data_IF_558688088115
#
_entry.id   IF_558688088115
#
_cell.length_a   1.000
_cell.length_b   1.000
_cell.length_c   1.000
_cell.angle_alpha   90.00
_cell.angle_beta   90.00
_cell.angle_gamma   90.00
#
_symmetry.space_group_name_H-M   'P 1'
#
loop_
_entity.id
_entity.type
_entity.pdbx_description
1 polymer ?
#
# COMPACT_ATOMS: atom_id res chain seq x y z
N UNK A 1 13.95 40.50 8.39
CA UNK A 1 15.10 39.31 7.88
C UNK A 1 14.91 37.93 9.04
N UNK A 2 13.96 37.92 8.69
CA UNK A 2 14.33 35.51 8.98
C UNK A 2 15.67 35.32 9.11
N UNK A 3 16.17 34.39 9.80
CA UNK A 3 17.04 33.65 9.48
C UNK A 3 16.31 32.20 8.86
N UNK A 4 17.52 32.13 7.62
CA UNK A 4 17.35 30.65 7.04
C UNK A 4 17.51 29.58 7.92
N UNK A 5 16.44 28.23 7.74
CA UNK A 5 16.58 27.64 8.00
C UNK A 5 17.64 26.55 7.47
N UNK A 6 18.48 26.09 7.83
CA UNK A 6 19.53 25.24 7.27
C UNK A 6 19.11 23.42 6.96
N UNK A 7 19.14 23.02 5.91
CA UNK A 7 18.78 21.94 6.09
C UNK A 7 20.54 21.41 5.52
N UNK A 8 20.99 20.36 5.67
CA UNK A 8 22.08 19.88 5.82
C UNK A 8 22.74 19.32 4.37
N UNK A 9 23.57 19.81 3.80
CA UNK A 9 23.88 19.17 2.65
C UNK A 9 23.98 17.96 2.25
N UNK A 10 23.28 17.19 1.72
CA UNK A 10 23.43 15.84 0.81
C UNK A 10 22.82 16.36 -0.41
N UNK A 11 24.05 16.16 -1.54
CA UNK A 11 23.72 16.85 -3.09
C UNK A 11 22.18 16.68 -3.77
N UNK A 12 21.55 17.59 -3.77
CA UNK A 12 20.03 17.72 -4.62
C UNK A 12 19.77 16.93 -5.17
N UNK A 13 19.24 15.87 -5.46
CA UNK A 13 19.08 14.95 -6.80
C UNK A 13 18.63 15.33 -7.84
N UNK A 14 19.13 15.96 -8.47
CA UNK A 14 18.58 16.88 -9.85
C UNK A 14 18.39 16.51 -10.64
N UNK A 15 16.85 16.55 -11.00
CA UNK A 15 15.47 15.48 -12.04
C UNK A 15 15.70 17.10 -13.08
N UNK A 16 15.54 17.32 -14.64
CA UNK A 16 16.01 17.65 -15.39
C UNK A 16 14.18 17.04 -16.35
N UNK A 17 13.36 18.01 -15.99
CA UNK A 17 12.40 17.37 -16.96
C UNK A 17 12.89 17.61 -18.49
N UNK A 18 12.53 17.17 -19.41
CA UNK A 18 12.97 16.98 -20.77
C UNK A 18 11.56 17.18 -21.49
N UNK A 19 10.26 16.52 -21.04
CA UNK A 19 9.08 16.87 -21.61
C UNK A 19 8.05 16.15 -20.84
N UNK A 20 6.83 17.43 -20.86
CA UNK A 20 5.72 16.92 -20.05
C UNK A 20 4.53 17.44 -21.39
N UNK A 21 3.72 16.40 -21.41
CA UNK A 21 2.24 16.19 -21.84
C UNK A 21 1.46 15.65 -21.04
N UNK A 22 -0.03 16.36 -21.81
CA UNK A 22 -1.00 15.74 -21.45
C UNK A 22 -1.80 15.21 -22.54
N UNK A 23 -1.66 13.80 -22.05
CA UNK A 23 -2.68 12.51 -22.90
C UNK A 23 -3.81 12.59 -23.42
N UNK A 24 -4.61 12.97 -24.27
CA UNK A 24 -5.80 12.65 -24.67
C UNK A 24 -6.19 11.30 -24.94
N UNK A 25 -7.49 10.65 -24.82
CA UNK A 25 -8.04 9.40 -25.45
C UNK A 25 -7.44 9.52 -26.96
N UNK A 26 -7.47 8.42 -28.16
CA UNK A 26 -7.51 8.59 -29.12
C UNK A 26 -8.89 8.59 -29.54
N UNK A 27 -9.35 7.52 -28.77
CA UNK A 27 -10.79 7.51 -29.16
C UNK A 27 -11.83 8.43 -28.72
N UNK A 28 -12.42 9.76 -29.24
CA UNK A 28 -13.00 10.58 -28.91
C UNK A 28 -14.32 10.49 -28.59
N UNK A 29 -14.71 9.48 -28.20
CA UNK A 29 -16.25 8.91 -27.86
C UNK A 29 -16.26 8.35 -26.65
N UNK A 30 -14.41 8.20 -26.27
CA UNK A 30 -14.27 8.09 -24.48
C UNK A 30 -14.48 9.55 -24.00
N UNK A 31 -15.95 9.71 -23.43
CA UNK A 31 -15.79 10.84 -22.73
C UNK A 31 -15.88 10.50 -21.36
N UNK A 32 -14.27 11.44 -20.51
CA UNK A 32 -14.21 10.98 -19.14
C UNK A 32 -15.22 11.89 -18.46
N UNK A 33 -15.74 10.94 -17.63
CA UNK A 33 -16.61 11.24 -16.26
C UNK A 33 -16.30 12.03 -15.15
N UNK A 34 -15.10 12.08 -15.31
CA UNK A 34 -14.22 12.81 -13.55
C UNK A 34 -12.89 13.58 -14.03
N UNK A 35 -12.39 13.60 -15.06
CA UNK A 35 -10.85 14.60 -15.11
C UNK A 35 -10.62 14.98 -16.77
N UNK A 36 -9.43 15.70 -16.32
CA UNK A 36 -8.70 16.26 -17.56
C UNK A 36 -8.04 15.62 -18.52
N UNK A 37 -7.20 14.25 -18.00
CA UNK A 37 -7.21 13.49 -18.86
C UNK A 37 -5.21 12.54 -18.03
N UNK A 38 -4.43 12.24 -18.75
CA UNK A 38 -3.43 11.40 -18.14
C UNK A 38 -1.98 12.54 -18.57
N UNK A 39 -1.07 12.03 -17.77
CA UNK A 39 0.06 13.05 -18.32
C UNK A 39 1.23 11.81 -18.77
N UNK A 40 2.18 12.16 -19.39
CA UNK A 40 3.41 11.27 -19.30
C UNK A 40 4.54 12.52 -19.72
N UNK A 41 5.55 11.90 -18.36
CA UNK A 41 6.69 13.03 -18.40
C UNK A 41 7.71 12.27 -18.51
N UNK A 42 8.70 12.95 -19.11
CA UNK A 42 10.17 12.57 -19.49
C UNK A 42 11.08 13.23 -18.65
N UNK A 43 12.45 12.57 -18.00
CA UNK A 43 13.10 13.71 -17.39
C UNK A 43 14.37 12.85 -17.31
N UNK A 44 15.06 13.19 -16.87
CA UNK A 44 16.81 13.10 -16.78
C UNK A 44 16.90 13.30 -14.95
N UNK A 45 17.72 12.00 -14.67
CA UNK A 45 18.06 12.15 -12.92
C UNK A 45 19.76 12.07 -13.14
N UNK A 46 20.17 13.44 -12.44
CA UNK A 46 21.93 13.54 -12.51
C UNK A 46 22.54 12.80 -11.03
N UNK A 47 22.08 11.19 -11.17
CA UNK A 47 22.66 10.25 -10.41
C UNK A 47 22.49 8.75 -10.96
N UNK A 48 23.17 8.50 -10.66
CA UNK A 48 22.93 7.03 -10.68
C UNK A 48 22.10 5.76 -10.15
N UNK A 49 21.55 4.74 -10.19
CA UNK A 49 20.21 4.68 -9.40
C UNK A 49 21.33 3.95 -7.97
N UNK A 50 22.73 2.88 -8.24
CA UNK A 50 23.37 2.47 -7.00
C UNK A 50 23.59 3.71 -5.73
N UNK A 51 23.47 4.48 -6.21
CA UNK A 51 24.02 5.79 -5.15
C UNK A 51 23.02 6.41 -4.33
N UNK A 52 21.76 5.98 -4.54
CA UNK A 52 20.84 6.42 -4.16
C UNK A 52 20.63 5.09 -2.68
N UNK A 53 20.01 6.16 -1.28
CA UNK A 53 19.73 5.35 -0.46
C UNK A 53 18.56 4.49 -0.18
N UNK A 54 18.90 3.54 -0.27
CA UNK A 54 17.09 3.05 -0.65
C UNK A 54 16.68 2.65 0.94
N UNK A 55 17.66 2.75 2.10
CA UNK A 55 17.12 2.53 3.20
C UNK A 55 15.77 3.57 3.83
N UNK A 56 16.39 4.73 3.72
CA UNK A 56 15.43 5.96 4.03
C UNK A 56 14.56 6.10 2.71
N UNK A 57 13.15 6.67 2.84
CA UNK A 57 12.24 6.66 1.92
C UNK A 57 12.90 8.18 1.39
N UNK A 58 13.08 9.16 2.28
CA UNK A 58 13.42 10.87 1.70
C UNK A 58 15.06 10.44 1.26
N UNK A 59 15.64 9.47 0.98
CA UNK A 59 16.97 9.27 0.55
C UNK A 59 16.78 8.79 -0.83
N UNK A 60 15.92 8.10 -1.23
CA UNK A 60 15.28 7.51 -2.20
C UNK A 60 14.57 7.60 -3.38
N UNK A 61 13.31 7.25 -3.16
CA UNK A 61 12.12 6.92 -4.50
C UNK A 61 11.68 8.33 -4.02
N UNK A 62 11.49 8.73 -3.01
CA UNK A 62 10.81 10.09 -2.79
C UNK A 62 11.49 11.29 -3.49
N UNK A 63 12.62 11.25 -3.57
CA UNK A 63 13.71 11.88 -4.00
C UNK A 63 13.33 12.19 -5.98
N UNK A 64 12.50 11.28 -6.69
CA UNK A 64 12.48 11.00 -7.98
C UNK A 64 10.68 10.58 -7.98
N UNK A 65 9.98 11.06 -7.07
CA UNK A 65 8.27 11.71 -7.48
C UNK A 65 7.97 12.90 -7.81
N UNK A 66 7.73 12.81 -9.08
CA UNK A 66 7.61 15.19 -9.78
C UNK A 66 6.39 14.89 -8.97
N UNK A 67 5.89 16.40 -8.46
CA UNK A 67 4.42 16.63 -8.53
C UNK A 67 3.78 16.55 -9.50
N UNK A 68 2.13 16.52 -9.80
CA UNK A 68 1.54 16.84 -10.69
C UNK A 68 0.65 17.24 -10.33
N UNK A 69 -0.42 17.52 -11.28
CA UNK A 69 -1.56 18.42 -10.88
C UNK A 69 -3.35 17.33 -10.25
N UNK A 70 -3.79 18.12 -9.48
CA UNK A 70 -4.90 16.81 -8.87
C UNK A 70 -6.01 16.54 -10.26
N UNK A 71 -6.09 17.26 -10.68
CA UNK A 71 -6.81 16.84 -11.57
C UNK A 71 -6.28 15.82 -12.68
N UNK A 72 -5.06 15.79 -12.94
CA UNK A 72 -4.89 14.70 -13.34
C UNK A 72 -4.91 13.34 -12.63
N UNK A 73 -5.71 12.03 -13.35
CA UNK A 73 -5.80 10.72 -12.99
C UNK A 73 -4.97 9.78 -12.79
N UNK A 74 -4.23 9.96 -14.17
CA UNK A 74 -2.59 9.31 -14.16
C UNK A 74 -1.59 10.15 -14.28
N UNK A 75 -0.52 10.11 -13.84
CA UNK A 75 0.72 10.57 -14.48
C UNK A 75 1.86 9.55 -14.68
N UNK A 76 2.63 9.40 -15.42
CA UNK A 76 3.63 8.53 -15.71
C UNK A 76 5.20 9.20 -16.20
N UNK A 77 5.22 8.96 -15.30
CA UNK A 77 7.32 9.89 -15.34
C UNK A 77 8.58 8.41 -15.70
N UNK A 78 9.21 8.84 -16.42
CA UNK A 78 9.60 8.31 -17.47
C UNK A 78 11.49 8.58 -16.74
N UNK A 79 11.95 8.11 -15.94
CA UNK A 79 12.87 9.01 -15.23
C UNK A 79 14.25 7.99 -15.99
N UNK A 80 14.90 8.85 -16.21
CA UNK A 80 16.78 8.53 -16.86
C UNK A 80 17.66 8.68 -16.25
N UNK A 81 18.38 7.60 -15.42
CA UNK A 81 19.61 7.79 -14.41
C UNK A 81 21.04 8.20 -15.26
N UNK A 82 21.53 8.83 -14.85
CA UNK A 82 23.03 8.87 -15.31
C UNK A 82 23.92 7.56 -15.77
N UNK A 83 23.64 6.63 -14.81
CA UNK A 83 24.26 5.10 -14.95
C UNK A 83 23.12 4.40 -16.29
N UNK A 84 22.67 5.18 -17.11
CA UNK A 84 21.83 4.34 -18.06
C UNK A 84 20.32 3.58 -17.62
N UNK A 85 20.42 3.41 -16.49
CA UNK A 85 19.01 2.68 -16.12
C UNK A 85 18.24 3.70 -15.85
N UNK A 86 16.62 3.51 -15.62
CA UNK A 86 15.47 4.05 -15.37
C UNK A 86 14.48 3.83 -14.61
N UNK A 87 13.85 4.83 -14.13
CA UNK A 87 12.35 4.36 -13.16
C UNK A 87 11.45 4.81 -14.25
N UNK A 88 10.20 3.94 -14.15
CA UNK A 88 8.69 4.74 -14.68
C UNK A 88 7.85 4.98 -12.81
N UNK A 89 7.62 6.19 -13.01
CA UNK A 89 6.95 6.38 -11.66
C UNK A 89 5.27 6.52 -12.24
N UNK A 90 4.32 6.00 -11.08
CA UNK A 90 3.36 6.12 -11.19
C UNK A 90 1.98 6.60 -10.59
N UNK A 91 1.87 8.17 -10.69
CA UNK A 91 1.10 9.15 -10.15
C UNK A 91 -0.36 8.28 -10.27
N UNK A 92 -1.06 7.85 -9.17
CA UNK A 92 -2.06 7.34 -9.72
C UNK A 92 -3.10 7.80 -8.51
N UNK A 93 -4.23 8.81 -8.86
CA UNK A 93 -5.25 8.78 -8.40
C UNK A 93 -6.40 7.73 -7.74
N UNK A 94 -6.60 7.77 -6.38
CA UNK A 94 -7.41 6.28 -5.97
C UNK A 94 -8.92 6.60 -5.70
N UNK A 95 -8.83 7.77 -6.13
CA UNK A 95 -10.62 7.53 -6.46
C UNK A 95 -10.82 6.67 -7.67
N UNK A 96 -10.70 6.81 -9.08
CA UNK A 96 -11.29 5.99 -9.97
C UNK A 96 -11.01 4.20 -9.46
N UNK A 97 -9.35 3.98 -8.94
CA UNK A 97 -9.25 2.34 -8.87
C UNK A 97 -8.28 2.28 -7.51
N UNK A 98 -8.16 1.10 -6.54
CA UNK A 98 -7.64 0.79 -6.02
C UNK A 98 -6.41 0.05 -6.56
N UNK A 99 -5.60 -0.50 -5.56
CA UNK A 99 -4.06 -1.43 -5.81
C UNK A 99 -4.56 -2.48 -7.49
N UNK A 100 -5.20 -2.51 -7.29
CA UNK A 100 -5.78 -3.94 -8.22
C UNK A 100 -5.73 -3.55 -9.24
N UNK A 101 -6.66 -2.20 -9.53
CA UNK A 101 -6.82 -1.34 -11.05
C UNK A 101 -5.77 -0.41 -11.45
N UNK A 102 -4.36 -0.17 -10.56
CA UNK A 102 -3.59 0.41 -11.07
C UNK A 102 -2.42 -0.74 -11.56
N UNK A 103 -2.24 -2.19 -10.59
CA UNK A 103 -1.43 -3.22 -10.86
C UNK A 103 -2.14 -3.55 -12.24
N UNK A 104 -3.17 -3.87 -12.41
CA UNK A 104 -3.68 -4.02 -14.10
C UNK A 104 -3.60 -3.15 -15.11
N UNK A 105 -3.35 -2.14 -15.17
CA UNK A 105 -2.76 -0.85 -15.81
C UNK A 105 -1.41 -1.26 -16.12
N UNK A 106 -0.47 -1.38 -15.10
CA UNK A 106 0.86 -1.40 -15.30
C UNK A 106 1.09 -2.62 -16.22
N UNK A 107 0.30 -4.00 -15.95
CA UNK A 107 0.46 -5.35 -16.18
C UNK A 107 0.11 -4.97 -17.81
N UNK A 108 -1.27 -4.50 -18.36
CA UNK A 108 -1.61 -4.31 -19.43
C UNK A 108 -0.92 -3.16 -20.55
N UNK A 109 -0.11 -2.26 -19.91
CA UNK A 109 0.76 -1.33 -20.68
C UNK A 109 2.11 -2.11 -21.10
N UNK A 110 2.73 -2.89 -20.19
CA UNK A 110 3.54 -3.67 -20.11
C UNK A 110 3.66 -4.78 -21.32
N UNK A 111 2.64 -5.57 -21.38
CA UNK A 111 2.17 -6.27 -22.66
C UNK A 111 1.84 -5.38 -23.64
N UNK A 112 1.56 -4.30 -23.81
CA UNK A 112 0.94 -3.29 -24.95
C UNK A 112 2.52 -3.02 -26.04
N UNK A 113 3.33 -2.82 -24.59
CA UNK A 113 4.97 -2.53 -24.97
C UNK A 113 5.21 -3.46 -25.52
N UNK A 114 5.43 -4.63 -25.43
CA UNK A 114 6.23 -6.21 -25.78
C UNK A 114 5.64 -6.22 -27.11
N UNK A 115 4.65 -6.41 -26.64
CA UNK A 115 3.77 -7.23 -28.28
C UNK A 115 2.90 -6.39 -28.95
N UNK A 116 2.89 -5.26 -29.07
CA UNK A 116 1.96 -3.78 -29.84
C UNK A 116 0.22 -4.48 -29.90
N UNK A 117 -0.13 -4.98 -28.89
CA UNK A 117 -1.22 -4.98 -28.48
C UNK A 117 -1.70 -5.86 -27.16
N UNK A 118 -2.72 -5.93 -26.67
CA UNK A 118 -3.82 -5.82 -25.42
C UNK A 118 -4.22 -7.03 -25.89
N UNK A 119 -4.10 -8.71 -25.25
CA UNK A 119 -4.62 -9.74 -25.29
C UNK A 119 -6.42 -9.50 -26.03
N UNK A 120 -6.73 -10.18 -26.92
CA UNK A 120 -8.08 -10.21 -27.48
C UNK A 120 -8.91 -10.77 -26.15
N UNK A 121 -10.04 -10.32 -25.20
CA UNK A 121 -10.96 -10.97 -24.58
C UNK A 121 -11.04 -10.24 -23.43
N UNK A 122 -10.02 -9.43 -22.97
CA UNK A 122 -9.93 -8.94 -21.63
C UNK A 122 -11.18 -7.63 -21.65
N UNK A 123 -11.87 -8.26 -21.47
CA UNK A 123 -13.24 -7.09 -21.10
C UNK A 123 -13.00 -6.49 -19.51
N UNK A 124 -12.69 -5.56 -19.55
CA UNK A 124 -12.68 -4.45 -18.27
C UNK A 124 -13.94 -4.27 -17.91
N UNK A 125 -13.74 -4.98 -16.80
CA UNK A 125 -15.68 -4.37 -16.23
C UNK A 125 -15.78 -2.66 -15.76
N UNK A 126 -16.38 -1.42 -16.15
CA UNK A 126 -16.28 -0.01 -15.95
C UNK A 126 -17.33 -0.07 -15.07
N UNK A 127 -18.46 -0.84 -15.01
CA UNK A 127 -20.01 -0.96 -14.46
C UNK A 127 -20.12 -0.54 -13.41
N UNK A 128 -19.90 0.34 -12.45
CA UNK A 128 -20.14 0.74 -11.13
C UNK A 128 -21.49 0.80 -10.49
N UNK A 129 -22.77 0.29 -11.55
CA UNK A 129 -23.93 0.19 -11.30
C UNK A 129 -24.54 -1.56 -10.66
N UNK A 130 -23.32 -2.47 -10.68
CA UNK A 130 -23.18 -3.35 -10.31
C UNK A 130 -22.95 -3.22 -8.86
N UNK A 131 -23.04 -2.00 -8.15
CA UNK A 131 -23.26 -1.44 -6.41
C UNK A 131 -23.95 -0.38 -6.23
N UNK A 132 -25.05 -0.52 -6.24
CA UNK A 132 -26.09 0.37 -6.17
C UNK A 132 -26.54 0.30 -4.42
N UNK A 133 -26.81 1.37 -3.91
CA UNK A 133 -27.34 1.94 -2.57
C UNK A 133 -28.56 1.14 -2.26
N UNK A 134 -28.65 1.00 -1.28
CA UNK A 134 -30.19 0.60 -1.19
C UNK A 134 -30.92 1.83 -0.55
N UNK A 135 -32.40 1.92 -0.81
CA UNK A 135 -32.98 2.94 -0.33
C UNK A 135 -34.16 2.65 0.79
N UNK A 136 -34.07 3.12 2.11
CA UNK A 136 -33.23 4.01 2.68
C UNK A 136 -31.85 3.37 2.73
N UNK A 137 -30.40 3.74 2.32
CA UNK A 137 -28.92 3.24 2.81
C UNK A 137 -29.31 1.92 4.38
N UNK A 138 -28.83 1.72 4.40
CA UNK A 138 -28.58 0.67 5.92
C UNK A 138 -27.63 0.02 6.25
N UNK A 139 -26.47 0.01 7.19
CA UNK A 139 -25.39 -0.21 8.07
C UNK A 139 -25.28 -1.02 8.79
N UNK A 140 -24.76 -1.91 9.24
CA UNK A 140 -24.54 -1.94 11.10
C UNK A 140 -23.16 -0.98 11.86
N UNK A 141 -23.58 -1.42 13.19
CA UNK A 141 -23.06 -0.67 13.73
C UNK A 141 -21.06 -0.83 13.58
N UNK A 142 -20.92 -2.20 12.78
CA UNK A 142 -19.50 -2.53 12.63
C UNK A 142 -18.59 -1.43 11.13
N UNK A 143 -19.74 -1.01 10.55
CA UNK A 143 -19.19 0.00 9.19
C UNK A 143 -19.01 1.50 9.59
N UNK A 144 -19.94 1.83 10.55
CA UNK A 144 -20.31 2.97 11.52
C UNK A 144 -19.15 3.28 12.00
N UNK A 145 -18.51 2.12 12.76
CA UNK A 145 -17.29 2.21 14.24
C UNK A 145 -15.94 2.45 13.19
N UNK A 146 -16.41 1.72 11.93
CA UNK A 146 -14.79 1.40 10.77
C UNK A 146 -14.46 3.13 10.32
N UNK A 147 -15.44 3.91 10.19
CA UNK A 147 -14.91 4.88 9.47
C UNK A 147 -14.64 6.49 10.63
N UNK A 148 -13.64 7.28 10.61
CA UNK A 148 -14.07 8.62 11.02
C UNK A 148 -13.72 9.68 10.40
N UNK A 149 -14.33 10.43 10.41
CA UNK A 149 -13.89 11.87 10.22
C UNK A 149 -12.82 13.36 9.97
N UNK A 150 -12.12 12.77 9.40
CA UNK A 150 -10.69 13.45 9.57
C UNK A 150 -10.58 14.98 9.58
N UNK A 151 -11.74 15.47 9.00
CA UNK A 151 -12.24 16.99 9.14
C UNK A 151 -11.92 17.58 10.60
N UNK A 152 -13.07 16.80 12.02
CA UNK A 152 -12.92 17.55 13.09
C UNK A 152 -11.37 17.25 13.41
N UNK A 153 -10.72 18.52 13.48
CA UNK A 153 -9.59 18.69 14.08
C UNK A 153 -9.08 18.42 15.51
N UNK A 154 -10.47 18.58 16.31
CA UNK A 154 -10.25 17.98 17.75
C UNK A 154 -9.89 16.58 17.85
N UNK A 155 -10.51 15.93 17.35
CA UNK A 155 -9.63 14.73 17.54
C UNK A 155 -8.83 13.62 16.52
N UNK A 156 -7.93 14.60 16.04
CA UNK A 156 -6.76 14.49 14.71
C UNK A 156 -5.47 14.67 16.22
N UNK A 157 -4.27 14.39 16.12
CA UNK A 157 -2.93 14.45 16.27
C UNK A 157 -2.75 15.84 15.11
N UNK A 158 -1.91 16.54 15.82
CA UNK A 158 -1.67 17.67 14.96
C UNK A 158 -0.19 17.05 13.90
N UNK A 159 -0.38 17.44 12.57
CA UNK A 159 0.40 17.30 11.50
C UNK A 159 1.50 16.98 11.68
N UNK A 160 2.59 18.05 12.62
CA UNK A 160 3.62 18.26 12.73
C UNK A 160 4.19 17.12 13.71
N UNK A 161 2.97 17.14 14.90
CA UNK A 161 3.44 15.49 15.70
C UNK A 161 3.22 14.52 15.13
N UNK A 162 2.55 14.61 14.14
CA UNK A 162 2.00 13.25 13.50
C UNK A 162 3.39 12.89 12.56
N UNK A 163 3.71 13.78 11.85
CA UNK A 163 4.93 13.61 10.84
C UNK A 163 6.56 13.50 11.91
N UNK A 164 6.42 13.98 12.85
CA UNK A 164 8.03 13.70 13.37
C UNK A 164 8.28 12.81 14.33
N UNK A 165 6.23 11.99 14.57
CA UNK A 165 6.33 10.30 14.81
C UNK A 165 6.32 9.53 14.22
N UNK A 166 7.01 9.36 13.08
CA UNK A 166 7.08 8.28 12.44
C UNK A 166 8.58 8.42 11.34
N UNK A 167 8.88 7.66 10.91
CA UNK A 167 10.17 7.08 9.90
C UNK A 167 9.13 6.74 8.84
N UNK A 168 10.35 6.85 7.90
CA UNK A 168 10.03 6.03 6.14
C UNK A 168 11.16 5.20 6.20
N UNK A 169 10.98 3.97 6.15
CA UNK A 169 11.92 2.82 5.58
C UNK A 169 11.51 1.72 4.45
N UNK A 170 12.34 1.65 3.77
CA UNK A 170 12.34 0.31 2.62
C UNK A 170 12.93 -1.17 3.35
N UNK A 171 12.40 -1.68 3.39
CA UNK A 171 13.16 -3.52 3.85
C UNK A 171 13.01 -4.29 2.54
N UNK A 172 14.10 -5.24 2.59
CA UNK A 172 13.82 -6.15 2.11
C UNK A 172 13.67 -7.80 2.99
N UNK A 173 12.73 -8.60 2.78
CA UNK A 173 12.45 -9.96 3.40
C UNK A 173 13.19 -10.75 2.16
N UNK A 174 14.10 -11.61 2.56
CA UNK A 174 14.60 -12.68 1.59
C UNK A 174 13.31 -13.62 1.71
N UNK A 175 13.33 -14.52 0.64
CA UNK A 175 12.20 -15.56 0.59
C UNK A 175 12.78 -16.98 1.20
N UNK A 176 13.65 -17.19 1.89
CA UNK A 176 13.87 -18.06 3.11
C UNK A 176 13.43 -17.20 4.32
N UNK A 177 13.27 -16.25 4.40
CA UNK A 177 13.04 -15.49 6.09
C UNK A 177 11.39 -15.69 6.28
N UNK A 178 10.78 -15.55 4.85
CA UNK A 178 9.33 -15.68 5.07
C UNK A 178 9.23 -16.79 4.68
N UNK A 179 9.86 -17.82 4.36
CA UNK A 179 9.36 -19.37 4.19
C UNK A 179 9.67 -19.84 6.06
N UNK A 180 11.13 -19.57 6.65
CA UNK A 180 10.92 -19.45 7.67
C UNK A 180 9.86 -19.20 8.91
N UNK A 181 9.16 -18.17 8.51
CA UNK A 181 7.96 -17.18 9.27
C UNK A 181 6.95 -18.37 9.08
N UNK A 182 6.51 -18.67 7.67
CA UNK A 182 5.56 -19.53 7.32
C UNK A 182 5.58 -20.75 8.10
N UNK A 183 6.55 -21.38 8.02
CA UNK A 183 7.00 -22.81 8.59
C UNK A 183 6.60 -22.38 10.40
N UNK A 184 7.21 -21.93 11.24
CA UNK A 184 6.42 -21.06 12.28
C UNK A 184 5.20 -20.60 12.74
N UNK A 185 4.58 -20.10 11.67
CA UNK A 185 3.12 -19.66 11.51
C UNK A 185 2.33 -20.96 11.28
N UNK A 186 2.60 -22.18 10.79
CA UNK A 186 1.76 -22.82 10.67
C UNK A 186 1.26 -24.22 11.74
N UNK A 187 0.81 -24.93 11.70
CA UNK A 187 0.17 -26.19 12.25
C UNK A 187 0.22 -27.23 11.93
N UNK A 188 0.32 -28.36 12.06
CA UNK A 188 0.58 -30.20 11.18
C UNK A 188 -0.74 -30.00 10.46
N UNK A 189 -1.54 -29.31 10.59
CA UNK A 189 -3.16 -29.00 10.23
C UNK A 189 -3.16 -27.99 8.94
N UNK A 190 -2.47 -26.89 9.01
CA UNK A 190 -3.33 -25.97 7.92
C UNK A 190 -1.30 -25.09 8.44
N UNK A 191 -1.31 -24.84 6.89
CA UNK A 191 0.06 -23.94 6.17
C UNK A 191 -0.36 -22.37 6.55
N UNK A 192 0.13 -21.76 7.21
CA UNK A 192 0.06 -20.32 7.07
C UNK A 192 0.54 -19.20 5.77
N UNK A 193 -0.50 -18.92 5.32
CA UNK A 193 0.13 -18.08 4.10
C UNK A 193 1.44 -17.04 4.20
N UNK A 194 1.92 -16.33 3.45
CA UNK A 194 3.36 -15.48 3.79
C UNK A 194 2.37 -14.07 4.50
N UNK A 195 1.62 -13.64 4.07
CA UNK A 195 0.45 -12.71 4.89
C UNK A 195 0.02 -13.29 6.35
N UNK A 196 -0.10 -13.90 6.54
CA UNK A 196 -0.38 -14.34 8.09
C UNK A 196 0.62 -14.41 8.97
N UNK A 197 1.78 -15.16 8.21
CA UNK A 197 2.88 -15.01 9.07
C UNK A 197 3.59 -14.11 9.00
N UNK A 198 3.64 -12.90 7.72
CA UNK A 198 4.60 -11.09 8.67
C UNK A 198 3.78 -10.99 9.29
N UNK A 199 2.04 -10.94 8.92
CA UNK A 199 1.00 -10.44 10.24
C UNK A 199 1.76 -10.71 11.73
N UNK A 200 2.06 -11.65 11.82
CA UNK A 200 2.14 -12.49 13.03
C UNK A 200 3.46 -12.17 13.90
N UNK A 201 4.44 -11.96 12.88
CA UNK A 201 5.62 -11.40 13.26
C UNK A 201 5.71 -9.89 13.70
N UNK A 202 4.77 -9.04 12.42
CA UNK A 202 4.45 -7.88 13.25
C UNK A 202 3.79 -7.19 13.97
N UNK A 203 2.66 -7.95 14.28
CA UNK A 203 1.86 -7.93 15.35
C UNK A 203 2.44 -8.09 16.58
N UNK A 204 3.60 -9.57 16.96
CA UNK A 204 4.34 -9.75 17.94
C UNK A 204 5.16 -8.07 18.18
N UNK A 205 6.12 -7.97 17.03
CA UNK A 205 6.90 -6.55 17.46
C UNK A 205 6.52 -5.78 17.89
N UNK A 206 5.05 -5.34 16.96
CA UNK A 206 4.31 -4.11 17.95
C UNK A 206 3.76 -3.87 19.51
N UNK A 207 3.60 -5.51 19.65
CA UNK A 207 3.22 -5.77 20.78
C UNK A 207 4.39 -5.81 21.86
N UNK A 208 5.21 -5.87 21.61
CA UNK A 208 6.39 -5.89 22.26
C UNK A 208 7.13 -4.63 22.56
N UNK A 209 6.67 -3.36 21.38
CA UNK A 209 7.40 -2.36 21.36
C UNK A 209 6.19 -1.33 22.55
N UNK A 210 4.78 -2.20 22.07
CA UNK A 210 3.82 -1.34 23.49
C UNK A 210 3.62 -1.95 24.81
N UNK A 211 4.68 -3.04 25.16
CA UNK A 211 4.66 -3.29 26.59
C UNK A 211 5.52 -2.60 27.31
N UNK A 212 6.97 -2.18 26.35
CA UNK A 212 8.01 -0.96 26.53
C UNK A 212 7.85 -0.04 26.47
N UNK A 213 6.54 0.25 26.09
CA UNK A 213 6.30 1.91 26.81
C UNK A 213 6.12 2.06 27.64
N UNK A 214 6.31 3.79 28.04
CA UNK A 214 6.57 4.39 29.15
C UNK A 214 5.05 4.53 29.58
N UNK A 215 4.02 4.36 28.55
CA UNK A 215 2.56 4.82 28.45
C UNK A 215 2.31 3.50 28.33
N UNK A 216 2.52 1.89 28.62
CA UNK A 216 2.05 0.65 28.10
C UNK A 216 0.81 0.69 27.75
N UNK A 217 -0.08 0.11 26.53
CA UNK A 217 -1.36 0.10 25.91
C UNK A 217 -1.72 -1.30 26.50
N UNK A 218 -2.44 -1.44 27.28
CA UNK A 218 -2.93 -2.71 27.14
C UNK A 218 -3.52 -4.06 26.05
N UNK A 219 -3.64 -3.16 24.47
CA UNK A 219 -4.00 -3.38 23.35
C UNK A 219 -3.36 -3.18 22.34
N UNK A 220 -3.70 -3.84 21.37
CA UNK A 220 -2.77 -3.46 20.21
C UNK A 220 -3.46 -4.36 19.08
N UNK A 221 -3.43 -3.72 18.03
CA UNK A 221 -4.22 -4.22 16.70
C UNK A 221 -3.48 -4.20 15.40
N UNK A 222 -3.60 -4.83 14.54
CA UNK A 222 -3.19 -5.39 13.36
C UNK A 222 -4.77 -4.92 12.29
N UNK A 223 -4.74 -4.30 11.07
CA UNK A 223 -5.26 -4.16 10.26
C UNK A 223 -4.41 -3.91 8.48
N UNK A 224 -5.66 -4.83 7.68
CA UNK A 224 -5.51 -5.01 6.56
C UNK A 224 -6.75 -4.73 5.64
N UNK A 225 -5.99 -3.99 4.37
CA UNK A 225 -6.66 -4.01 3.34
C UNK A 225 -6.67 -5.13 2.41
N UNK A 226 -7.74 -5.68 2.27
CA UNK A 226 -8.73 -7.18 1.54
C UNK A 226 -9.02 -6.47 0.55
N UNK A 227 -8.40 -7.13 -0.58
CA UNK A 227 -9.22 -7.19 -1.91
C UNK A 227 -10.44 -8.02 -1.70
N UNK A 228 -11.44 -7.05 -1.96
CA UNK A 228 -12.80 -8.15 -1.89
C UNK A 228 -13.43 -9.05 -2.82
N UNK A 229 -12.89 -8.75 -4.46
CA UNK A 229 -13.26 -9.28 -5.41
C UNK A 229 -13.19 -10.86 -5.65
N UNK A 230 -12.44 -11.62 -4.72
CA UNK A 230 -11.91 -12.76 -4.45
C UNK A 230 -13.23 -13.35 -3.28
N UNK A 231 -14.10 -12.89 -2.72
CA UNK A 231 -14.32 -12.46 -1.29
C UNK A 231 -15.69 -12.84 -1.56
N UNK A 232 -16.50 -12.41 -2.14
CA UNK A 232 -17.72 -12.07 -2.20
C UNK A 232 -18.15 -13.47 -3.09
N UNK A 233 -19.08 -14.05 -2.22
CA UNK A 233 -20.08 -15.32 -2.80
C UNK A 233 -21.18 -15.29 -3.70
N UNK A 234 -21.80 -14.13 -3.78
CA UNK A 234 -22.92 -13.58 -4.03
C UNK A 234 -23.01 -13.84 -5.91
N UNK A 235 -23.85 -14.65 -6.19
CA UNK A 235 -23.58 -14.97 -7.77
C UNK A 235 -24.23 -13.92 -8.38
N UNK A 236 -24.72 -12.57 -8.12
CA UNK A 236 -24.93 -11.76 -9.16
C UNK A 236 -23.59 -10.82 -8.84
N UNK A 237 -22.53 -11.14 -8.20
CA UNK A 237 -21.47 -10.33 -7.76
C UNK A 237 -20.47 -10.64 -8.60
N UNK A 238 -20.37 -11.82 -8.17
CA UNK A 238 -18.80 -12.85 -8.79
C UNK A 238 -18.61 -12.68 -10.54
N UNK A 239 -19.63 -12.95 -11.29
CA UNK A 239 -19.18 -12.47 -12.78
C UNK A 239 -18.55 -11.54 -12.72
N UNK A 240 -19.52 -10.20 -12.24
CA UNK A 240 -18.89 -8.91 -12.62
C UNK A 240 -17.06 -8.77 -11.76
N UNK A 241 -16.96 -9.05 -10.44
CA UNK A 241 -15.52 -8.89 -9.92
C UNK A 241 -14.51 -9.09 -10.77
N UNK A 242 -14.27 -10.83 -11.86
CA UNK A 242 -13.35 -10.67 -12.03
C UNK A 242 -12.94 -9.67 -13.08
N UNK A 243 -13.00 -8.39 -13.32
CA UNK A 243 -12.53 -8.07 -14.13
C UNK A 243 -12.67 -6.40 -14.07
N UNK A 244 -13.74 -6.36 -12.77
CA UNK A 244 -14.11 -4.90 -12.65
C UNK A 244 -12.57 -3.76 -11.85
N UNK A 245 -12.67 -2.79 -13.13
CA UNK A 245 -12.22 -1.89 -12.68
C UNK A 245 -12.76 -0.86 -11.59
N UNK A 246 -12.20 -0.80 -10.53
CA UNK A 246 -12.67 0.18 -9.15
C UNK A 246 -11.84 0.01 -7.98
N UNK A 247 -12.57 0.83 -6.88
CA UNK A 247 -12.45 0.47 -5.58
C UNK A 247 -12.98 -0.72 -5.09
N UNK A 248 -12.24 -1.91 -4.99
CA UNK A 248 -13.05 -3.49 -4.48
C UNK A 248 -12.62 -3.62 -3.08
N UNK A 249 -11.93 -2.77 -2.36
CA UNK A 249 -11.11 -2.68 -0.86
C UNK A 249 -12.11 -3.12 0.40
N UNK A 250 -11.88 -4.23 1.21
CA UNK A 250 -12.39 -4.48 2.91
C UNK A 250 -11.20 -4.06 3.86
N UNK A 251 -11.97 -3.28 4.46
CA UNK A 251 -10.47 -2.60 5.93
C UNK A 251 -11.13 -4.17 6.38
N UNK A 252 -10.03 -4.77 7.59
CA UNK A 252 -10.12 -6.09 8.07
C UNK A 252 -9.12 -5.57 9.82
N UNK A 253 -9.87 -5.61 10.55
CA UNK A 253 -8.94 -5.08 11.86
C UNK A 253 -9.13 -6.22 13.12
N UNK A 254 -7.84 -6.80 13.23
CA UNK A 254 -8.15 -8.07 14.44
C UNK A 254 -7.61 -6.64 16.09
N UNK A 255 -7.98 -6.70 16.96
CA UNK A 255 -7.40 -6.29 18.49
C UNK A 255 -7.26 -7.36 19.06
N UNK A 256 -6.06 -7.69 19.93
CA UNK A 256 -5.90 -8.26 20.84
C UNK A 256 -5.21 -7.83 22.48
N UNK A 257 -5.21 -8.64 23.30
CA UNK A 257 -4.36 -8.40 24.37
C UNK A 257 -2.89 -8.24 24.10
N UNK A 258 -1.82 -7.11 24.85
CA UNK A 258 -0.74 -7.10 24.49
C UNK A 258 0.02 -8.30 24.65
N UNK A 259 -0.44 -8.88 26.19
CA UNK A 259 0.54 -10.02 26.88
C UNK A 259 -0.05 -11.08 26.52
N UNK A 260 -1.11 -11.44 25.92
CA UNK A 260 -1.92 -12.55 24.90
C UNK A 260 -1.36 -12.51 23.82
N UNK A 261 -0.81 -11.78 22.80
CA UNK A 261 -0.26 -11.89 21.82
C UNK A 261 1.75 -12.19 21.93
N UNK A 262 2.08 -11.71 23.09
CA UNK A 262 3.41 -11.65 23.30
C UNK A 262 2.85 -13.16 23.64
N UNK A 263 2.72 -14.18 24.48
CA UNK A 263 2.56 -15.28 25.09
C UNK A 263 2.42 -16.47 24.07
N UNK A 264 1.38 -16.17 22.95
CA UNK A 264 1.29 -16.99 21.98
C UNK A 264 2.53 -17.19 21.06
N UNK A 265 2.43 -18.87 21.06
CA UNK A 265 3.09 -19.15 19.78
C UNK A 265 2.73 -18.40 18.08
N UNK A 266 3.86 -18.59 17.71
CA UNK A 266 3.29 -17.47 16.05
C UNK A 266 2.23 -18.13 15.34
N UNK A 267 2.24 -19.18 15.29
CA UNK A 267 1.05 -20.00 14.65
C UNK A 267 -0.24 -19.91 15.88
N UNK A 268 -0.70 -19.52 16.57
CA UNK A 268 -1.75 -18.70 17.20
C UNK A 268 -2.05 -17.61 16.85
N UNK A 269 -0.70 -16.67 16.62
CA UNK A 269 -1.37 -15.05 16.30
C UNK A 269 -1.73 -15.30 15.09
N UNK A 270 -0.73 -16.12 14.02
CA UNK A 270 -1.29 -16.28 12.80
C UNK A 270 -2.77 -16.56 12.63
N UNK A 271 -3.25 -17.50 13.16
CA UNK A 271 -4.75 -18.14 13.76
C UNK A 271 -5.45 -16.34 14.62
N UNK A 272 -5.13 -16.10 14.72
CA UNK A 272 -5.58 -14.68 14.96
C UNK A 272 -5.73 -13.85 14.09
N UNK A 273 -4.37 -13.15 12.81
CA UNK A 273 -4.59 -12.75 11.91
C UNK A 273 -6.00 -13.38 10.67
N UNK A 274 -5.60 -14.87 10.30
CA UNK A 274 -6.57 -15.37 9.46
C UNK A 274 -8.30 -15.24 9.79
N UNK A 275 -8.24 -15.26 11.27
CA UNK A 275 -9.75 -15.00 11.71
C UNK A 275 -9.88 -13.72 11.71
N UNK A 276 -9.62 -12.39 11.88
CA UNK A 276 -10.15 -11.66 11.55
C UNK A 276 -10.35 -10.79 10.20
N UNK A 277 -9.39 -11.66 9.36
CA UNK A 277 -9.68 -11.64 7.50
C UNK A 277 -10.89 -12.30 7.13
N UNK A 278 -10.82 -13.52 8.13
CA UNK A 278 -12.14 -14.54 7.29
C UNK A 278 -13.00 -14.39 7.79
N UNK A 279 -13.66 -13.63 8.93
CA UNK A 279 -14.21 -13.27 9.94
C UNK A 279 -15.61 -12.11 9.01
N UNK A 280 -15.34 -11.50 8.08
CA UNK A 280 -15.80 -10.60 7.48
C UNK A 280 -16.73 -11.04 6.40
N UNK A 281 -18.27 -10.89 6.63
CA UNK A 281 -19.01 -11.32 5.68
C UNK A 281 -19.25 -10.14 4.72
N UNK A 282 -18.21 -10.55 3.60
CA UNK A 282 -17.88 -9.81 1.97
C UNK A 282 -18.70 -9.59 1.24
N UNK A 283 -20.03 -10.04 1.13
CA UNK A 283 -21.39 -9.66 0.75
C UNK A 283 -22.26 -8.71 1.42
N UNK A 284 -22.31 -9.16 2.36
CA UNK A 284 -23.22 -7.92 3.05
C UNK A 284 -22.11 -6.48 3.42
N UNK A 285 -20.67 -6.88 4.09
CA UNK A 285 -19.48 -6.23 4.14
C UNK A 285 -19.65 -4.37 2.87
N UNK A 286 -19.66 -5.44 1.85
CA UNK A 286 -19.50 -4.64 0.37
C UNK A 286 -21.03 -3.66 0.20
N UNK A 287 -22.41 -4.21 0.34
CA UNK A 287 -23.47 -3.30 0.04
C UNK A 287 -23.76 -2.39 1.50
N UNK A 288 -22.97 -2.73 2.06
CA UNK A 288 -23.36 -1.92 3.70
C UNK A 288 -21.82 -1.01 3.54
N UNK A 289 -21.13 -0.92 2.71
CA UNK A 289 -20.02 0.03 2.49
C UNK A 289 -20.88 0.93 1.39
N UNK A 290 -21.31 0.41 0.62
CA UNK A 290 -21.74 1.33 -0.39
C UNK A 290 -22.93 2.39 -0.07
N UNK A 291 -24.23 1.85 0.95
CA UNK A 291 -25.08 2.88 1.88
C UNK A 291 -24.24 3.67 2.77
N UNK A 292 -23.25 2.79 3.16
CA UNK A 292 -22.46 4.29 4.05
C UNK A 292 -21.98 5.60 3.18
N UNK A 293 -20.88 4.75 2.06
CA UNK A 293 -20.66 5.78 1.32
C UNK A 293 -21.45 6.84 0.84
N UNK A 294 -22.73 6.61 0.57
CA UNK A 294 -23.96 7.37 -0.16
C UNK A 294 -24.33 8.45 0.58
N UNK A 295 -24.55 7.84 1.84
CA UNK A 295 -24.40 8.96 3.02
C UNK A 295 -23.51 9.80 3.26
N UNK A 296 -22.30 9.48 3.10
CA UNK A 296 -20.95 10.03 3.48
C UNK A 296 -19.82 10.86 2.50
N UNK A 297 -20.67 10.69 1.23
CA UNK A 297 -19.47 10.67 0.42
C UNK A 297 -18.61 12.16 -0.02
N UNK A 298 -19.69 13.19 0.91
CA UNK A 298 -19.39 14.76 0.64
C UNK A 298 -18.85 14.86 1.93
N UNK A 299 -18.42 14.13 3.00
CA UNK A 299 -17.06 14.26 3.85
C UNK A 299 -15.66 13.81 3.79
N UNK A 300 -15.13 13.96 4.42
CA UNK A 300 -13.84 13.30 4.12
C UNK A 300 -13.65 12.49 5.41
N UNK A 301 -13.38 11.22 4.96
CA UNK A 301 -13.59 10.19 6.39
C UNK A 301 -12.15 9.38 6.15
N UNK A 302 -11.53 8.38 7.12
CA UNK A 302 -10.70 7.64 7.22
C UNK A 302 -11.05 6.48 7.78
N UNK A 303 -10.53 5.50 7.87
CA UNK A 303 -10.31 4.34 8.85
C UNK A 303 -10.00 5.22 10.41
N UNK A 304 -10.98 4.74 11.33
CA UNK A 304 -10.55 5.70 12.74
C UNK A 304 -9.42 5.11 13.21
N UNK A 305 -8.66 3.59 13.01
CA UNK A 305 -7.37 3.44 13.25
C UNK A 305 -6.53 3.84 12.72
N UNK A 306 -6.12 4.18 11.11
CA UNK A 306 -5.36 4.89 10.50
C UNK A 306 -5.24 6.30 11.17
N UNK A 307 -6.63 6.89 11.87
CA UNK A 307 -6.56 8.09 12.36
C UNK A 307 -5.34 8.08 13.85
N UNK A 308 -5.22 6.77 13.85
CA UNK A 308 -4.65 6.63 15.85
C UNK A 308 -5.65 6.90 16.52
N UNK A 309 -6.82 6.35 16.25
CA UNK A 309 -7.96 6.16 17.29
C UNK A 309 -7.95 5.19 17.92
N UNK A 310 -8.13 4.91 19.39
CA UNK A 310 -8.36 3.06 19.93
C UNK A 310 -6.65 3.21 19.91
N UNK A 311 -6.39 1.89 20.37
CA UNK A 311 -5.33 1.39 20.84
C UNK A 311 -4.71 1.18 19.23
N UNK A 312 -2.97 0.97 19.73
CA UNK A 312 -1.86 1.50 18.59
C UNK A 312 -2.06 0.36 17.41
N UNK A 313 -2.22 0.96 16.33
CA UNK A 313 -2.13 0.04 15.23
C UNK A 313 -1.18 -0.20 14.08
N UNK A 314 -0.82 -0.98 13.78
CA UNK A 314 -0.16 -1.24 12.52
C UNK A 314 -1.10 -1.54 11.31
N UNK A 315 -1.04 -1.19 9.99
CA UNK A 315 -1.68 -1.52 9.20
C UNK A 315 -0.92 -2.20 7.76
N UNK A 316 -1.42 -3.25 7.17
CA UNK A 316 -0.74 -3.83 5.66
C UNK A 316 -1.44 -3.97 4.65
N UNK A 317 -0.94 -3.16 3.55
CA UNK A 317 -1.64 -3.59 2.22
C UNK A 317 -0.74 -4.19 1.31
N UNK A 318 -0.92 -5.40 0.71
CA UNK A 318 -0.28 -6.43 0.48
C UNK A 318 -0.33 -6.38 -1.21
N UNK A 319 0.33 -5.75 -1.92
CA UNK A 319 0.29 -5.77 -3.40
C UNK A 319 0.80 -6.59 -3.70
N UNK A 320 1.86 -7.64 -3.26
CA UNK A 320 2.00 -9.01 -3.75
C UNK A 320 1.46 -10.36 -3.60
N UNK A 321 0.17 -9.55 -3.25
CA UNK A 321 -1.37 -9.94 -3.89
C UNK A 321 -1.92 -10.66 -5.53
N UNK A 322 -1.21 -8.93 -5.87
CA UNK A 322 -1.89 -8.75 -6.81
C UNK A 322 -0.82 -8.72 -8.40
N UNK A 323 -1.52 -9.76 -9.37
CA UNK A 323 -0.42 -10.11 -10.68
C UNK A 323 -0.37 -8.46 -11.10
N UNK A 324 0.94 -9.04 -11.28
CA UNK A 324 1.91 -7.46 -11.79
C UNK A 324 2.81 -7.78 -12.89
N UNK A 325 3.35 -7.21 -13.92
CA UNK A 325 4.18 -7.21 -14.73
C UNK A 325 4.95 -6.39 -15.30
N UNK A 326 6.01 -6.37 -15.05
CA UNK A 326 6.97 -5.16 -14.96
C UNK A 326 8.18 -5.11 -16.26
N UNK A 327 7.66 -5.66 -17.16
CA UNK A 327 8.43 -6.21 -18.03
C UNK A 327 8.08 -5.50 -19.44
N UNK A 328 8.76 -4.18 -19.42
CA UNK A 328 8.47 -3.13 -20.86
C UNK A 328 9.29 -3.61 -21.72
N UNK A 329 9.69 -4.46 -22.12
CA UNK A 329 10.51 -4.96 -23.06
C UNK A 329 12.37 -5.14 -22.59
N UNK A 330 12.60 -4.68 -21.66
CA UNK A 330 13.89 -4.54 -21.10
C UNK A 330 14.11 -5.97 -19.83
N UNK A 331 13.37 -6.92 -19.34
CA UNK A 331 13.11 -7.61 -18.43
C UNK A 331 12.60 -6.59 -17.59
N UNK A 332 12.62 -7.64 -16.37
CA UNK A 332 11.31 -6.95 -15.05
C UNK A 332 11.98 -6.26 -14.16
N UNK A 333 11.71 -5.73 -13.87
CA UNK A 333 12.06 -4.22 -12.72
C UNK A 333 12.70 -4.60 -11.88
N UNK A 334 13.88 -4.60 -11.13
CA UNK A 334 14.91 -4.50 -9.92
C UNK A 334 13.81 -4.25 -9.06
N UNK A 335 12.72 -3.03 -9.01
CA UNK A 335 12.26 -2.59 -7.64
C UNK A 335 10.86 -2.30 -8.36
N UNK A 336 9.79 -2.91 -7.70
CA UNK A 336 8.31 -2.47 -8.21
C UNK A 336 7.05 -2.50 -6.86
N UNK A 337 7.32 -0.79 -6.55
CA UNK A 337 6.57 -0.96 -4.96
C UNK A 337 5.39 0.28 -5.05
N UNK A 338 4.32 -0.02 -4.39
CA UNK A 338 3.41 1.16 -4.30
C UNK A 338 4.08 1.94 -3.32
N UNK A 339 4.49 3.46 -3.17
CA UNK A 339 4.66 4.88 -2.67
C UNK A 339 3.32 5.94 -2.13
N UNK A 340 3.34 6.23 -1.25
CA UNK A 340 1.81 7.18 -1.00
C UNK A 340 2.66 8.43 0.09
N UNK A 341 1.71 9.22 0.08
CA UNK A 341 1.83 10.23 0.78
C UNK A 341 1.07 9.92 2.44
N UNK A 342 1.83 9.98 3.37
CA UNK A 342 1.25 9.14 4.62
C UNK A 342 0.07 10.64 5.31
N UNK A 343 0.39 11.65 4.46
CA UNK A 343 -0.77 12.69 4.92
C UNK A 343 -0.87 12.89 6.24
N UNK A 344 -2.06 12.57 7.33
CA UNK A 344 -2.48 12.80 9.04
C UNK A 344 -2.24 11.41 8.93
N UNK A 345 -1.99 10.05 8.77
CA UNK A 345 -2.34 8.56 9.30
C UNK A 345 -1.72 8.89 10.39
N UNK A 346 -2.02 8.13 11.61
CA UNK A 346 -1.02 8.31 12.69
C UNK A 346 -1.53 7.13 13.54
N UNK A 347 -1.09 5.57 12.28
CA UNK A 347 -0.79 4.14 12.71
C UNK A 347 0.31 4.12 12.11
N UNK A 348 1.23 3.21 12.67
CA UNK A 348 1.96 2.14 11.29
C UNK A 348 1.12 2.07 10.21
N UNK A 349 1.87 2.02 9.33
CA UNK A 349 1.31 1.39 7.51
C UNK A 349 2.58 0.87 6.78
N UNK A 350 2.29 -0.38 6.39
CA UNK A 350 3.35 -1.01 5.64
C UNK A 350 2.44 -1.48 3.89
N UNK A 351 3.42 -1.09 2.84
CA UNK A 351 2.95 -1.67 1.57
C UNK A 351 4.53 -2.52 1.27
N UNK A 352 3.53 -3.82 1.27
CA UNK A 352 4.36 -4.94 1.14
C UNK A 352 3.77 -5.19 -0.97
N UNK A 353 5.00 -5.42 -1.43
CA UNK A 353 5.59 -5.80 -2.67
C UNK A 353 6.33 -6.96 -2.85
N UNK A 354 5.99 -7.86 -3.84
CA UNK A 354 6.93 -8.73 -4.20
C UNK A 354 7.78 -8.27 -5.13
N UNK A 355 9.24 -8.98 -4.38
CA UNK A 355 10.05 -8.56 -6.08
C UNK A 355 10.07 -9.27 -7.48
N UNK A 356 10.56 -7.88 -8.39
CA UNK A 356 9.45 -8.32 -9.58
C UNK A 356 10.89 -9.20 -9.99
N UNK A 357 10.41 -10.75 -10.81
CA UNK A 357 10.59 -12.11 -11.08
C UNK A 357 10.75 -12.90 -10.54
N UNK A 358 9.81 -12.62 -9.25
CA UNK A 358 9.31 -13.75 -8.42
C UNK A 358 10.38 -14.46 -7.91
N UNK A 359 11.58 -14.03 -6.93
CA UNK A 359 11.91 -15.27 -6.11
C UNK A 359 11.86 -15.28 -4.75
N UNK A 360 10.49 -15.16 -4.64
CA UNK A 360 10.03 -15.35 -3.26
C UNK A 360 9.62 -14.24 -2.73
N UNK A 361 10.55 -13.37 -2.73
CA UNK A 361 11.47 -12.24 -1.61
C UNK A 361 10.40 -10.97 -1.57
N UNK A 362 10.28 -10.09 -0.80
CA UNK A 362 9.10 -9.12 -0.23
C UNK A 362 10.07 -7.75 -0.78
N UNK A 363 9.80 -6.37 -1.09
CA UNK A 363 9.85 -5.50 -0.69
C UNK A 363 9.01 -4.91 0.08
N UNK A 364 9.34 -4.23 0.73
CA UNK A 364 8.44 -3.17 2.05
C UNK A 364 8.54 -1.68 2.22
N UNK A 365 7.50 -1.36 2.07
CA UNK A 365 7.38 0.17 2.54
C UNK A 365 6.88 0.14 3.62
N UNK A 366 7.63 0.90 4.58
CA UNK A 366 7.25 0.85 6.09
C UNK A 366 7.08 2.22 6.68
N UNK A 367 5.91 3.25 6.98
CA UNK A 367 5.75 4.23 7.66
C UNK A 367 5.18 3.58 9.14
N UNK A 368 6.25 3.71 10.09
CA UNK A 368 6.06 3.16 11.61
C UNK A 368 6.89 4.07 12.83
N UNK A 369 6.72 3.76 13.98
CA UNK A 369 7.29 4.55 15.06
C UNK A 369 8.44 4.35 14.91
N UNK A 370 9.84 5.15 15.25
CA UNK A 370 11.16 4.85 15.57
C UNK A 370 11.77 3.60 15.99
N UNK A 371 10.59 3.47 17.17
CA UNK A 371 10.85 1.91 18.18
C UNK A 371 10.34 0.94 17.73
N UNK A 372 9.39 1.54 16.68
CA UNK A 372 9.23 0.02 15.97
C UNK A 372 9.87 -0.78 14.74
N UNK A 373 10.59 0.40 14.45
CA UNK A 373 11.64 0.36 13.34
C UNK A 373 12.72 -0.31 13.66
N UNK A 374 13.04 0.24 15.13
CA UNK A 374 14.43 -0.38 15.84
C UNK A 374 14.23 -1.68 16.08
N UNK A 375 13.28 -2.33 16.37
CA UNK A 375 12.50 -3.17 17.09
C UNK A 375 12.85 -4.56 16.00
N UNK A 376 12.72 -4.09 14.76
CA UNK A 376 12.31 -5.22 13.50
C UNK A 376 14.01 -5.07 13.16
N UNK A 377 14.36 -3.72 13.09
CA UNK A 377 16.09 -3.84 12.88
C UNK A 377 17.14 -4.78 13.29
N UNK A 378 16.75 -4.70 15.07
CA UNK A 378 17.70 -5.56 15.93
C UNK A 378 16.97 -6.77 16.06
N UNK A 379 15.63 -7.37 15.15
CA UNK A 379 15.73 -9.19 15.43
C UNK A 379 16.69 -9.05 15.22
N UNK A 380 17.20 -10.78 15.99
CA UNK A 380 18.07 -11.66 15.85
C UNK A 380 18.03 -12.42 14.69
N UNK A 381 16.95 -12.64 14.28
CA UNK A 381 16.49 -13.12 12.92
C UNK A 381 16.98 -12.48 11.74
N UNK A 382 16.81 -11.10 12.01
CA UNK A 382 17.09 -9.83 10.71
C UNK A 382 16.11 -9.70 9.74
N UNK A 383 15.12 -10.30 10.11
CA UNK A 383 13.72 -10.46 8.89
C UNK A 383 13.29 -9.25 7.96
N UNK A 384 13.73 -8.02 8.79
CA UNK A 384 13.53 -7.08 8.19
C UNK A 384 14.39 -6.08 8.06
N UNK A 385 15.70 -6.20 6.39
CA UNK A 385 16.97 -6.12 6.50
C UNK A 385 16.33 -4.60 5.34
N UNK A 386 16.97 -3.66 6.24
CA UNK A 386 17.18 -2.03 5.45
C UNK A 386 17.40 -2.65 4.28
N UNK A 387 16.74 -2.00 2.98
CA UNK A 387 17.39 -2.04 1.42
C UNK A 387 18.13 -1.32 0.93
N UNK A 388 19.28 -1.89 0.12
CA UNK A 388 20.33 -1.32 0.09
C UNK A 388 20.16 -1.43 -1.10
N UNK A 389 20.95 -0.52 -2.44
CA UNK A 389 21.65 -0.59 -4.14
C UNK A 389 21.66 -2.33 -3.92
N UNK A 390 23.14 -2.93 -2.97
CA UNK A 390 23.35 -4.38 -3.07
C UNK A 390 22.12 -5.26 -3.45
N UNK A 391 20.91 -5.20 -2.58
CA UNK A 391 20.07 -6.08 -3.18
C UNK A 391 19.26 -6.29 -3.99
N UNK A 392 19.56 -4.74 -4.92
CA UNK A 392 18.82 -4.40 -5.71
C UNK A 392 19.78 -5.09 -7.29
N UNK A 393 21.08 -5.56 -6.57
CA UNK A 393 21.81 -5.33 -7.59
C UNK A 393 22.69 -4.31 -8.36
N UNK A 394 22.20 -3.17 -7.85
CA UNK A 394 23.15 -1.86 -8.71
C UNK A 394 24.10 -1.93 -7.56
N UNK A 395 25.53 -2.06 -8.34
CA UNK A 395 27.08 -1.86 -8.40
C UNK A 395 27.58 -0.70 -8.22
#
# INVERSE_FOLDING_TARGET
MAPEAAVPPGEDLTIRVVSRRLVKASDATIQPHVATGAELVVGEVDAALGSLDFAGMDGSLRRILLPYPDDVMLSVQLLRFACGGFSVVWGNNHLPNDGHGISMVVRMWSELARTGRIADGVVINHDRSVFRPRSPPSYGAAVRATFAAYHDSSRLVNVLTTQDSFVERLYYIEAGDVARLRDMASTGQRRASRVQAVSAFLWKALAGVVAASRVPEERCRMGWWVDARRRVASPALVPAMHSFFGNMTAYALGEAAVEEILERPLAEVAAMAREAIASIDYDAYVQELVDWVEEHKAEKMMEASALGLGSPTVNQTVFASFPLDTDFGFGEATLAMPVWENGRVSSGTLAVGARPGDDGSWLVSAYIWPRLAAALESDDHRIFKPLTAAYLGFV
#
